data_IF_185579488268
#
_entry.id   IF_185579488268
#
_cell.length_a   1.000
_cell.length_b   1.000
_cell.length_c   1.000
_cell.angle_alpha   90.00
_cell.angle_beta   90.00
_cell.angle_gamma   90.00
#
_symmetry.space_group_name_H-M   'P 1'
#
loop_
_entity.id
_entity.type
_entity.pdbx_description
1 polymer ?
#
# COMPACT_ATOMS: atom_id res chain seq x y z
N UNK A 1 -11.58 6.95 7.35
CA UNK A 1 -10.93 5.46 7.92
C UNK A 1 -9.44 5.75 8.08
N UNK A 2 -8.93 5.08 9.06
CA UNK A 2 -7.70 5.13 9.72
C UNK A 2 -7.17 3.52 8.79
N UNK A 3 -6.20 4.26 7.83
CA UNK A 3 -5.02 3.10 7.06
C UNK A 3 -4.12 2.73 7.77
N UNK A 4 -3.64 1.44 8.19
CA UNK A 4 -2.60 0.73 8.37
C UNK A 4 -2.04 -0.51 8.12
N UNK A 5 -1.20 -1.06 8.39
CA UNK A 5 -0.75 -2.35 7.57
C UNK A 5 -1.33 -3.22 7.48
N UNK A 6 -2.77 -3.62 8.01
CA UNK A 6 -3.89 -4.59 7.38
C UNK A 6 -4.50 -4.01 6.84
N UNK A 7 -4.47 -2.32 5.94
CA UNK A 7 -5.10 -2.10 5.03
C UNK A 7 -3.94 -2.54 3.71
N UNK A 8 -2.79 -2.57 4.11
CA UNK A 8 -1.94 -3.06 2.63
C UNK A 8 -1.88 -4.73 2.53
N UNK A 9 -2.05 -5.60 3.14
CA UNK A 9 -2.58 -6.77 3.48
C UNK A 9 -3.69 -7.33 3.05
N UNK A 10 -4.90 -6.13 3.28
CA UNK A 10 -6.32 -6.08 2.33
C UNK A 10 -5.83 -5.64 1.01
N UNK A 11 -4.93 -4.69 0.17
CA UNK A 11 -4.88 -4.44 -0.71
C UNK A 11 -3.43 -5.94 -1.70
N UNK A 12 -2.92 -6.14 -0.70
CA UNK A 12 -2.13 -7.41 -1.08
C UNK A 12 -2.85 -8.79 -1.43
N UNK A 13 -3.83 -8.80 -0.89
CA UNK A 13 -4.79 -10.05 -0.82
C UNK A 13 -5.84 -9.56 -1.47
N UNK A 14 -6.34 -8.62 -2.39
CA UNK A 14 -7.10 -8.04 -3.08
C UNK A 14 -6.52 -8.55 -4.41
N UNK A 15 -5.54 -8.05 -4.83
CA UNK A 15 -4.57 -7.94 -6.02
C UNK A 15 -4.46 -9.35 -6.54
N UNK A 16 -3.74 -10.38 -5.23
CA UNK A 16 -3.32 -11.85 -5.39
C UNK A 16 -4.80 -12.67 -5.94
N UNK A 17 -5.63 -12.22 -5.10
CA UNK A 17 -6.68 -13.02 -5.82
C UNK A 17 -7.28 -12.57 -6.91
N UNK A 18 -7.33 -10.85 -7.95
CA UNK A 18 -7.58 -11.18 -8.66
C UNK A 18 -6.58 -11.76 -10.32
N UNK A 19 -5.13 -11.80 -9.80
CA UNK A 19 -4.18 -12.20 -10.43
C UNK A 19 -4.48 -13.78 -10.47
N UNK A 20 -4.81 -14.37 -9.56
CA UNK A 20 -5.55 -15.78 -9.38
C UNK A 20 -6.68 -15.80 -10.00
N UNK A 21 -7.74 -15.63 -9.92
CA UNK A 21 -9.10 -15.63 -10.30
C UNK A 21 -9.14 -15.76 -12.17
N UNK A 22 -8.26 -14.96 -12.52
CA UNK A 22 -8.00 -14.65 -13.66
C UNK A 22 -6.56 -15.28 -14.12
N UNK A 23 -6.02 -16.66 -13.80
CA UNK A 23 -5.08 -17.30 -14.18
C UNK A 23 -3.81 -16.69 -14.75
N UNK A 24 -3.09 -15.75 -13.82
CA UNK A 24 -2.00 -15.03 -14.50
C UNK A 24 -1.21 -15.31 -13.74
N UNK A 25 -1.49 -15.92 -12.39
CA UNK A 25 -0.08 -16.61 -11.70
C UNK A 25 -0.72 -17.76 -10.76
N UNK A 26 0.35 -18.78 -10.66
CA UNK A 26 0.25 -19.97 -9.90
C UNK A 26 0.50 -20.09 -8.86
N UNK A 27 0.59 -20.65 -7.96
CA UNK A 27 1.29 -20.89 -6.19
C UNK A 27 0.45 -21.69 -5.73
N UNK A 28 1.52 -22.68 -5.16
CA UNK A 28 0.49 -23.60 -3.62
C UNK A 28 0.03 -23.15 -2.57
N UNK A 29 -1.10 -23.52 -2.23
CA UNK A 29 -2.14 -22.90 -1.13
C UNK A 29 -1.44 -22.90 -0.12
N UNK A 30 -0.77 -23.45 0.38
CA UNK A 30 -0.02 -23.27 1.94
C UNK A 30 0.99 -22.11 1.55
N UNK A 31 1.88 -21.97 0.84
CA UNK A 31 2.49 -20.17 0.16
C UNK A 31 1.39 -19.06 0.15
N UNK A 32 0.17 -19.00 0.20
CA UNK A 32 -1.02 -18.23 0.14
C UNK A 32 -0.61 -17.13 1.03
N UNK A 33 -0.19 -17.62 2.27
CA UNK A 33 -0.13 -16.50 3.66
C UNK A 33 0.85 -15.65 3.40
N UNK A 34 2.32 -16.32 3.16
CA UNK A 34 3.61 -15.68 2.88
C UNK A 34 3.65 -14.64 1.67
N UNK A 35 3.05 -15.60 0.27
CA UNK A 35 2.84 -14.49 -1.06
C UNK A 35 1.72 -13.15 -0.58
N UNK A 36 1.10 -13.15 0.40
CA UNK A 36 0.21 -12.16 0.73
C UNK A 36 0.98 -11.02 1.43
N UNK A 37 1.43 -11.53 2.75
CA UNK A 37 2.54 -11.26 3.36
C UNK A 37 3.71 -10.14 2.55
N UNK A 38 4.76 -10.95 2.11
CA UNK A 38 5.41 -10.53 1.21
C UNK A 38 5.48 -9.24 -0.02
N UNK A 39 4.01 -9.41 -0.25
CA UNK A 39 3.43 -8.46 -1.44
C UNK A 39 2.82 -7.57 -0.38
N UNK A 40 2.33 -7.51 0.89
CA UNK A 40 2.17 -6.69 1.82
C UNK A 40 3.14 -5.40 2.26
N UNK A 41 4.51 -6.12 2.06
CA UNK A 41 5.64 -5.46 2.35
C UNK A 41 5.72 -4.92 1.46
N UNK A 42 6.40 -5.36 0.30
CA UNK A 42 6.62 -4.44 -1.20
C UNK A 42 5.27 -3.48 -1.65
N UNK A 43 4.61 -3.51 -1.54
CA UNK A 43 3.81 -2.64 -1.06
C UNK A 43 3.40 -0.74 -0.47
N UNK A 44 4.44 -1.80 0.94
CA UNK A 44 4.43 -0.57 2.48
C UNK A 44 5.92 0.45 1.50
N UNK A 45 6.32 0.00 0.29
CA UNK A 45 7.34 0.46 -0.09
C UNK A 45 6.53 1.85 -1.12
N UNK A 46 5.40 1.72 -1.50
CA UNK A 46 4.83 2.07 -3.01
C UNK A 46 3.71 3.16 -2.54
N UNK A 47 3.10 2.50 -0.86
CA UNK A 47 1.78 3.34 -0.69
C UNK A 47 2.31 3.67 1.15
N UNK A 48 1.79 5.15 1.48
CA UNK A 48 1.63 5.18 2.73
C UNK A 48 0.94 4.97 3.18
N UNK A 49 0.20 4.54 4.54
CA UNK A 49 -0.73 4.11 5.53
C UNK A 49 -1.20 5.72 6.73
N UNK A 50 -2.32 6.24 6.48
CA UNK A 50 -2.59 6.91 7.88
C UNK A 50 -1.38 7.66 9.22
N UNK A 51 -1.18 5.97 9.45
CA UNK A 51 -0.52 5.64 10.40
C UNK A 51 1.09 6.16 10.17
N UNK A 52 2.04 5.66 9.11
CA UNK A 52 3.26 6.26 8.50
C UNK A 52 2.87 7.82 8.25
N UNK A 53 2.05 8.24 8.02
CA UNK A 53 2.07 9.96 7.46
C UNK A 53 1.81 10.39 8.89
N UNK A 54 1.51 9.76 10.06
CA UNK A 54 0.88 10.40 11.30
C UNK A 54 2.55 10.08 11.83
N UNK A 55 3.09 8.84 11.74
CA UNK A 55 4.77 8.74 12.31
C UNK A 55 5.95 9.83 11.66
N UNK A 56 5.54 9.28 10.59
CA UNK A 56 6.67 11.31 9.86
C UNK A 56 6.07 12.52 10.13
N UNK A 57 5.23 12.99 10.33
CA UNK A 57 4.73 13.85 10.46
C UNK A 57 4.98 14.49 11.64
N UNK A 58 5.02 13.35 13.16
CA UNK A 58 5.78 13.98 14.45
C UNK A 58 7.39 13.55 14.32
N UNK A 59 8.08 12.78 13.37
CA UNK A 59 9.56 13.19 13.05
C UNK A 59 9.83 14.46 13.20
N UNK A 60 9.04 14.94 11.54
CA UNK A 60 9.30 16.04 11.05
C UNK A 60 9.35 17.40 11.87
N UNK A 61 8.15 17.32 12.56
CA UNK A 61 8.42 17.88 13.73
C UNK A 61 9.04 18.26 14.87
N UNK A 62 9.57 17.12 15.34
CA UNK A 62 10.39 16.69 16.06
C UNK A 62 11.79 17.15 15.73
N UNK A 63 12.60 16.54 14.50
CA UNK A 63 13.57 17.22 13.91
C UNK A 63 14.11 18.90 13.47
N UNK A 64 12.85 19.46 13.37
CA UNK A 64 12.74 21.06 13.08
C UNK A 64 12.92 21.85 14.19
N UNK A 65 12.18 21.19 15.33
CA UNK A 65 12.25 22.18 16.59
C UNK A 65 13.06 21.84 17.57
N UNK A 66 13.37 20.35 17.83
CA UNK A 66 13.98 19.92 18.76
C UNK A 66 13.32 19.18 19.90
N UNK A 67 13.04 18.54 20.49
CA UNK A 67 12.72 17.21 21.01
C UNK A 67 11.77 17.99 22.42
N UNK A 68 12.89 18.71 23.05
CA UNK A 68 12.96 19.70 24.50
C UNK A 68 11.96 20.64 23.58
N UNK A 69 11.72 21.26 22.85
CA UNK A 69 10.74 22.46 22.48
C UNK A 69 9.47 21.84 21.69
N UNK A 70 8.79 20.79 21.43
CA UNK A 70 7.88 20.11 21.21
C UNK A 70 6.85 19.37 22.46
N UNK A 71 5.28 19.99 22.33
CA UNK A 71 4.38 19.65 23.34
C UNK A 71 4.77 18.12 23.52
N UNK A 72 4.24 17.48 24.69
CA UNK A 72 3.88 16.18 24.62
C UNK A 72 2.73 15.39 24.06
N UNK A 73 1.78 16.60 23.82
CA UNK A 73 0.96 15.99 22.79
C UNK A 73 1.06 16.41 21.63
N UNK A 74 2.17 16.06 20.63
CA UNK A 74 2.68 17.18 19.54
C UNK A 74 0.93 16.69 18.35
N UNK A 75 0.40 15.67 18.22
CA UNK A 75 -0.52 15.59 17.52
C UNK A 75 -1.85 16.19 17.16
N UNK A 76 -1.61 17.06 18.76
CA UNK A 76 -3.18 18.15 18.36
C UNK A 76 -2.82 19.73 17.94
N UNK A 77 -1.10 19.82 17.63
CA UNK A 77 -1.14 20.38 17.49
C UNK A 77 -1.19 21.07 15.77
N UNK A 78 -1.16 22.41 15.52
CA UNK A 78 -1.27 23.65 14.04
C UNK A 78 0.62 22.75 13.17
N UNK A 79 1.43 22.76 14.14
CA UNK A 79 2.47 22.59 13.44
C UNK A 79 2.48 21.21 12.96
N UNK A 80 2.06 19.91 13.72
CA UNK A 80 2.05 18.79 13.25
C UNK A 80 1.04 18.76 12.15
N UNK A 81 -0.06 19.45 12.37
CA UNK A 81 -1.31 19.09 11.25
C UNK A 81 -1.06 19.86 9.71
N UNK A 82 0.21 20.92 9.90
CA UNK A 82 0.98 21.29 8.84
C UNK A 82 1.62 20.26 7.91
N UNK A 83 2.54 20.18 8.97
CA UNK A 83 3.71 18.92 8.61
C UNK A 83 2.88 17.33 7.80
N UNK A 84 1.69 17.12 8.10
CA UNK A 84 0.35 15.91 8.14
C UNK A 84 0.61 16.39 6.33
N UNK A 85 0.15 17.65 6.55
CA UNK A 85 -0.30 18.28 4.73
C UNK A 85 0.28 18.51 3.81
N UNK A 86 1.64 18.83 4.30
CA UNK A 86 2.73 19.06 3.29
C UNK A 86 3.40 17.36 3.24
N UNK A 87 3.21 16.47 3.57
CA UNK A 87 3.78 15.24 3.51
C UNK A 87 2.82 14.40 2.44
N UNK A 88 1.13 14.65 2.75
CA UNK A 88 0.43 14.26 1.83
C UNK A 88 0.32 15.10 0.38
N UNK A 89 0.78 16.42 0.80
CA UNK A 89 0.80 16.92 -0.74
C UNK A 89 2.05 16.61 -1.72
N UNK A 90 2.90 15.98 -0.72
CA UNK A 90 4.37 15.61 -1.44
C UNK A 90 4.06 14.18 -2.82
N UNK A 91 2.85 13.09 -2.35
CA UNK A 91 2.64 12.21 -2.63
C UNK A 91 1.49 12.65 -4.11
N UNK A 92 0.77 14.30 -4.23
CA UNK A 92 0.29 14.26 -4.92
C UNK A 92 -1.38 14.61 -4.90
N UNK A 93 -1.53 14.24 -3.53
CA UNK A 93 -2.97 13.57 -2.79
C UNK A 93 -3.83 12.80 -3.46
N UNK A 94 -2.76 11.75 -4.58
CA UNK A 94 -3.38 10.53 -4.69
C UNK A 94 -3.77 9.21 -3.86
N UNK A 95 -4.93 8.89 -3.53
CA UNK A 95 -5.05 7.90 -2.85
C UNK A 95 -5.84 6.66 -3.03
N UNK A 96 -5.72 5.28 -2.97
CA UNK A 96 -6.38 4.11 -2.93
C UNK A 96 -7.10 3.41 -2.02
N UNK A 97 -7.89 3.23 -1.93
CA UNK A 97 -8.42 3.05 -0.47
C UNK A 97 -8.16 3.19 0.73
N UNK A 98 -7.52 4.95 0.53
CA UNK A 98 -7.31 5.72 1.65
C UNK A 98 -5.90 5.23 2.22
N UNK A 99 -4.84 4.46 1.35
CA UNK A 99 -3.71 4.24 1.13
C UNK A 99 -3.25 5.63 0.39
N UNK A 100 -2.22 6.37 0.58
CA UNK A 100 -1.85 7.58 -0.15
C UNK A 100 -0.88 6.62 -0.91
N UNK A 101 -0.62 7.36 -2.09
CA UNK A 101 0.47 6.43 -3.12
C UNK A 101 1.65 7.74 -3.27
N UNK A 102 2.57 7.14 -3.05
CA UNK A 102 4.58 7.31 -2.80
C UNK A 102 4.81 7.71 -4.13
N UNK A 103 4.34 6.77 -4.73
CA UNK A 103 4.36 6.96 -6.85
C UNK A 103 3.41 6.70 -8.00
N UNK A 104 3.42 6.61 -8.98
CA UNK A 104 2.10 6.78 -10.09
C UNK A 104 2.17 5.29 -9.95
N UNK A 105 0.45 4.92 -10.00
CA UNK A 105 0.02 3.61 -10.17
C UNK A 105 0.60 2.76 -11.22
N UNK A 106 1.08 3.16 -12.35
CA UNK A 106 2.14 2.74 -13.18
C UNK A 106 3.07 2.18 -12.70
N UNK A 107 4.16 2.64 -11.95
CA UNK A 107 5.32 2.67 -11.21
C UNK A 107 4.93 1.42 -10.18
N UNK A 108 4.26 1.63 -9.24
CA UNK A 108 3.84 0.06 -8.35
C UNK A 108 3.29 -0.67 -8.55
N UNK A 109 2.51 -0.96 -10.14
CA UNK A 109 1.97 -1.88 -10.69
C UNK A 109 3.98 -2.63 -11.73
N UNK A 110 4.34 -2.18 -11.89
CA UNK A 110 5.94 -2.32 -12.32
C UNK A 110 6.56 -3.15 -11.16
N UNK A 111 6.61 -2.76 -9.84
CA UNK A 111 7.12 -3.00 -8.89
C UNK A 111 6.32 -4.29 -8.60
N UNK A 112 4.99 -4.45 -8.28
CA UNK A 112 4.26 -5.79 -8.06
C UNK A 112 4.88 -6.94 -9.31
N UNK A 113 4.70 -6.56 -10.63
CA UNK A 113 5.35 -7.30 -11.31
C UNK A 113 6.92 -8.14 -10.99
N UNK A 114 7.39 -7.37 -11.05
CA UNK A 114 8.80 -7.99 -10.79
C UNK A 114 9.03 -8.49 -9.26
N UNK A 115 8.31 -8.15 -8.56
CA UNK A 115 7.90 -8.81 -7.03
C UNK A 115 7.45 -10.57 -7.87
N UNK A 116 6.43 -10.39 -8.53
CA UNK A 116 5.97 -12.26 -8.88
C UNK A 116 6.48 -12.38 -10.10
N UNK A 117 7.46 -11.81 -10.72
CA UNK A 117 8.44 -12.47 -11.22
C UNK A 117 9.82 -13.25 -10.74
N UNK A 118 10.07 -12.84 -9.36
CA UNK A 118 11.15 -12.98 -8.56
C UNK A 118 11.13 -13.46 -7.21
N UNK A 119 9.80 -14.04 -6.86
CA UNK A 119 9.38 -14.38 -5.84
C UNK A 119 9.40 -15.73 -5.47
N UNK A 120 9.62 -16.39 -4.50
CA UNK A 120 9.68 -17.85 -4.43
C UNK A 120 8.41 -18.48 -4.02
N UNK A 121 6.97 -17.73 -3.74
CA UNK A 121 6.16 -18.09 -3.09
C UNK A 121 5.15 -18.18 -4.88
N UNK A 122 5.76 -17.77 -6.01
CA UNK A 122 5.11 -18.10 -6.95
C UNK A 122 5.50 -18.81 -7.98
N UNK A 123 4.76 -20.14 -7.90
CA UNK A 123 5.57 -20.76 -9.10
C UNK A 123 5.39 -20.62 -10.69
N UNK A 124 4.79 -19.95 -11.10
CA UNK A 124 4.30 -19.41 -12.70
C UNK A 124 3.80 -18.04 -12.70
N UNK A 125 3.91 -17.16 -13.76
CA UNK A 125 3.33 -15.99 -14.38
C UNK A 125 3.11 -16.12 -15.76
N UNK A 126 1.70 -16.38 -15.88
CA UNK A 126 1.20 -16.35 -17.05
C UNK A 126 0.88 -15.14 -18.47
N UNK A 127 1.87 -13.88 -18.13
CA UNK A 127 1.78 -13.25 -18.44
C UNK A 127 2.58 -12.63 -19.51
N UNK A 128 2.38 -11.72 -20.17
CA UNK A 128 3.76 -10.72 -20.95
C UNK A 128 3.71 -9.60 -19.87
N UNK A 129 4.71 -9.06 -19.61
CA UNK A 129 5.04 -7.89 -18.67
C UNK A 129 4.40 -6.77 -18.85
N UNK A 130 3.76 -6.07 -19.92
CA UNK A 130 3.06 -4.83 -20.03
C UNK A 130 1.33 -5.53 -20.03
N UNK A 131 0.81 -7.07 -20.36
CA UNK A 131 -0.44 -7.50 -19.97
C UNK A 131 -0.70 -7.42 -18.48
N UNK A 132 0.48 -7.89 -17.73
CA UNK A 132 0.25 -7.57 -16.35
C UNK A 132 0.16 -6.43 -15.83
N UNK A 133 0.88 -5.52 -16.06
CA UNK A 133 1.26 -4.08 -15.70
C UNK A 133 -0.21 -3.71 -16.01
N UNK A 134 -1.08 -3.89 -17.11
CA UNK A 134 -2.12 -3.29 -17.58
C UNK A 134 -2.95 -3.55 -16.46
N UNK A 135 -3.01 -4.98 -15.67
CA UNK A 135 -4.05 -5.53 -15.14
C UNK A 135 -3.78 -5.60 -13.89
N UNK A 136 -2.60 -5.24 -13.11
CA UNK A 136 -2.23 -4.68 -12.14
C UNK A 136 -2.66 -3.39 -11.58
N UNK A 137 -2.53 -2.77 -12.11
CA UNK A 137 -3.12 -0.95 -12.53
C UNK A 137 -4.72 -1.20 -12.56
N UNK A 138 -5.12 -1.72 -13.63
CA UNK A 138 -6.56 -2.08 -12.98
C UNK A 138 -7.13 -2.56 -12.40
N UNK A 139 -7.01 -3.62 -11.36
CA UNK A 139 -6.87 -4.67 -9.96
C UNK A 139 -6.91 -3.35 -8.93
N UNK A 140 -5.77 -2.75 -8.75
CA UNK A 140 -5.03 -1.83 -7.42
C UNK A 140 -5.92 -0.74 -7.77
N UNK A 141 -6.11 -0.08 -8.69
CA UNK A 141 -7.41 0.87 -9.04
C UNK A 141 -9.05 0.62 -8.31
N UNK A 142 -9.17 -0.90 -8.80
CA UNK A 142 -9.96 -0.55 -7.95
C UNK A 142 -10.94 -1.53 -6.37
N UNK A 143 -9.74 -1.37 -5.64
CA UNK A 143 -9.42 -1.90 -4.40
C UNK A 143 -10.36 -0.53 -3.15
N UNK A 144 -11.15 -1.35 -2.67
CA UNK A 144 -11.96 -0.63 -1.82
C UNK A 144 -11.64 -1.51 -0.28
N UNK A 145 -11.48 -1.45 0.79
CA UNK A 145 -11.34 -1.88 1.79
C UNK A 145 -12.49 -1.87 2.69
N UNK A 146 -13.45 -1.01 2.13
CA UNK A 146 -14.98 -1.02 2.96
C UNK A 146 -15.96 -2.57 2.25
N UNK A 147 -15.64 -2.65 1.16
CA UNK A 147 -16.25 -3.95 0.44
C UNK A 147 -15.84 -5.21 0.94
N UNK A 148 -14.74 -5.06 1.40
CA UNK A 148 -14.16 -6.72 2.72
C UNK A 148 -15.26 -6.86 3.51
N UNK A 149 -16.10 -5.89 4.03
CA UNK A 149 -16.91 -5.81 5.27
C UNK A 149 -18.50 -6.29 5.15
N UNK A 150 -18.42 -6.38 3.83
CA UNK A 150 -20.18 -7.02 3.36
C UNK A 150 -20.09 -8.58 3.35
N UNK A 151 -20.93 -8.89 4.88
CA UNK A 151 -21.20 -10.64 4.81
C UNK A 151 -22.26 -10.74 3.42
N UNK A 152 -21.54 -11.71 2.62
CA UNK A 152 -22.31 -11.99 1.60
C UNK A 152 -24.18 -12.54 2.29
N UNK A 153 -24.80 -11.86 1.95
CA UNK A 153 -26.12 -12.38 2.05
C UNK A 153 -26.65 -13.64 1.08
#
# INVERSE_FOLDING_TARGET
MRTDFTTLTALATHTINHLKQDDLIEYEADKRSDLIDALATELGVSFSTDEDIRDQAIEEVEEKFGLEEVPEDITETEMFNHARKEIIKSFQGENIGGLYMVESLHNIAKRVKDFLLTSDTVEEVYSSDDELIEFLVAAIRRFNPKSAHQPQL
#
